data_IF_304082331044
#
_entry.id   IF_304082331044
#
_cell.length_a   1.000
_cell.length_b   1.000
_cell.length_c   1.000
_cell.angle_alpha   90.00
_cell.angle_beta   90.00
_cell.angle_gamma   90.00
#
_symmetry.space_group_name_H-M   'P 1'
#
loop_
_entity.id
_entity.type
_entity.pdbx_description
1 polymer ?
#
# COMPACT_ATOMS: atom_id res chain seq x y z
N UNK A 1 28.62 5.79 25.90
CA UNK A 1 27.20 5.08 25.71
C UNK A 1 26.44 5.21 24.35
N UNK A 2 26.35 4.43 23.08
CA UNK A 2 25.50 4.58 22.63
C UNK A 2 24.12 4.62 22.94
N UNK A 3 23.37 5.52 21.90
CA UNK A 3 21.78 5.57 22.51
C UNK A 3 20.82 5.27 20.79
N UNK A 4 19.73 4.82 20.61
CA UNK A 4 18.88 4.95 19.96
C UNK A 4 18.11 6.51 20.19
N UNK A 5 17.87 7.28 19.25
CA UNK A 5 17.24 8.35 19.48
C UNK A 5 16.04 8.36 18.30
N UNK A 6 14.48 8.52 18.78
CA UNK A 6 13.74 8.47 17.82
C UNK A 6 13.20 9.99 17.91
N UNK A 7 12.84 10.44 16.21
CA UNK A 7 12.46 11.74 15.91
C UNK A 7 11.05 11.27 14.90
N UNK A 8 10.12 12.29 15.50
CA UNK A 8 8.83 12.02 14.91
C UNK A 8 8.99 13.63 14.35
N UNK A 9 8.61 13.20 13.10
CA UNK A 9 8.17 14.50 12.13
C UNK A 9 6.17 14.47 12.09
N UNK A 10 5.52 15.62 12.60
CA UNK A 10 4.28 15.66 12.01
C UNK A 10 4.16 16.78 11.25
N UNK A 11 3.49 16.60 10.40
CA UNK A 11 2.86 17.45 8.91
C UNK A 11 1.24 17.82 8.90
N UNK A 12 1.48 19.07 8.89
CA UNK A 12 -0.01 19.63 8.32
C UNK A 12 0.01 19.41 6.91
N UNK A 13 -0.48 18.64 6.46
CA UNK A 13 -0.48 18.36 4.65
C UNK A 13 -1.27 19.24 3.89
N UNK A 14 -2.42 19.63 4.92
CA UNK A 14 -3.34 20.64 3.91
C UNK A 14 -2.89 22.22 3.97
N UNK A 15 -2.25 22.54 5.11
CA UNK A 15 -1.64 23.91 5.20
C UNK A 15 -0.50 24.06 4.33
N UNK A 16 0.72 22.80 4.70
CA UNK A 16 1.52 22.79 3.72
C UNK A 16 1.23 22.79 1.98
N UNK A 17 0.80 22.41 1.33
CA UNK A 17 -0.14 22.07 0.11
C UNK A 17 -0.81 23.35 -0.33
N UNK A 18 -1.71 24.30 0.69
CA UNK A 18 -2.29 25.44 0.24
C UNK A 18 -1.08 26.45 0.25
N UNK A 19 -0.26 26.38 1.29
CA UNK A 19 1.04 27.11 1.12
C UNK A 19 2.11 27.37 0.19
N UNK A 20 2.30 26.16 -0.90
CA UNK A 20 3.31 25.60 -1.43
C UNK A 20 4.71 25.64 -0.24
N UNK A 21 4.94 25.61 1.02
CA UNK A 21 6.01 25.24 1.92
C UNK A 21 5.78 24.17 2.80
N UNK A 22 6.84 24.01 3.87
CA UNK A 22 6.35 23.43 5.13
C UNK A 22 6.44 24.59 6.19
N UNK A 23 6.89 25.71 5.61
CA UNK A 23 6.71 26.89 6.64
C UNK A 23 5.51 26.98 7.36
N UNK A 24 5.81 26.51 9.17
CA UNK A 24 4.72 26.61 9.80
C UNK A 24 3.79 25.39 9.83
N UNK A 25 4.32 24.55 9.18
CA UNK A 25 3.23 23.48 8.79
C UNK A 25 4.09 21.63 8.88
N UNK A 26 5.28 21.86 9.61
CA UNK A 26 6.34 20.77 9.76
C UNK A 26 6.76 21.02 11.42
N UNK A 27 6.66 20.04 12.12
CA UNK A 27 6.70 19.91 13.46
C UNK A 27 7.78 18.59 13.78
N UNK A 28 8.99 18.71 14.71
CA UNK A 28 9.63 17.65 15.27
C UNK A 28 9.95 17.30 16.14
N UNK A 29 9.85 15.93 17.27
CA UNK A 29 9.75 16.28 18.63
C UNK A 29 10.68 14.56 18.43
N UNK A 30 11.38 15.08 19.69
CA UNK A 30 12.51 13.49 19.98
C UNK A 30 12.46 13.11 21.07
N UNK A 31 12.89 11.84 21.60
CA UNK A 31 12.82 11.19 23.07
C UNK A 31 14.08 11.41 23.87
N UNK A 32 14.88 12.25 23.25
CA UNK A 32 15.85 13.17 23.58
C UNK A 32 16.30 14.08 24.36
N UNK A 33 15.09 14.94 24.69
CA UNK A 33 14.93 15.95 25.90
C UNK A 33 15.63 15.67 26.93
N UNK A 34 16.24 15.28 27.49
CA UNK A 34 16.92 15.09 28.69
C UNK A 34 18.27 14.73 28.47
N UNK A 35 18.65 14.47 27.34
CA UNK A 35 20.10 14.29 26.58
C UNK A 35 20.01 15.53 26.27
N UNK A 36 19.76 16.66 26.07
CA UNK A 36 19.83 18.17 25.34
C UNK A 36 19.81 18.38 24.52
N UNK A 37 18.11 17.71 23.69
CA UNK A 37 17.47 17.96 22.64
C UNK A 37 16.92 19.23 22.94
N UNK A 38 16.86 20.49 22.11
CA UNK A 38 16.19 21.62 21.88
C UNK A 38 14.99 22.18 20.91
N UNK A 39 14.03 22.90 20.96
CA UNK A 39 13.48 23.28 20.08
C UNK A 39 12.35 22.33 19.52
N UNK A 40 11.88 21.38 20.90
CA UNK A 40 10.83 20.69 20.45
C UNK A 40 9.41 20.86 19.76
N UNK A 41 8.62 20.58 18.92
CA UNK A 41 7.85 20.53 18.04
C UNK A 41 7.53 21.81 17.59
N UNK A 42 9.11 22.00 16.99
CA UNK A 42 9.34 23.24 15.69
C UNK A 42 9.86 22.45 14.74
N UNK A 43 9.99 23.20 13.30
CA UNK A 43 10.79 22.48 12.26
C UNK A 43 12.08 22.94 12.39
N UNK A 44 12.62 23.50 13.18
CA UNK A 44 13.97 23.92 14.10
C UNK A 44 14.09 22.61 15.30
N UNK A 45 14.13 21.66 15.50
CA UNK A 45 14.43 20.50 16.45
C UNK A 45 15.79 20.81 16.09
N UNK A 46 16.58 20.31 17.38
CA UNK A 46 17.84 20.23 17.31
C UNK A 46 18.31 19.40 18.57
N UNK A 47 18.56 17.71 18.20
CA UNK A 47 18.95 16.63 18.54
C UNK A 47 20.13 16.70 18.92
N UNK A 48 20.42 16.26 19.96
CA UNK A 48 21.58 16.51 20.73
C UNK A 48 22.56 14.28 20.66
N UNK A 49 23.61 14.88 19.71
CA UNK A 49 23.83 13.31 19.37
C UNK A 49 25.21 13.76 19.74
N UNK A 50 25.93 11.93 19.67
CA UNK A 50 27.36 11.28 20.02
C UNK A 50 27.50 11.00 18.69
N UNK A 51 28.86 10.25 18.73
CA UNK A 51 29.79 9.28 17.26
C UNK A 51 28.51 7.96 18.22
N UNK A 52 28.29 7.09 17.21
CA UNK A 52 27.76 5.68 17.67
C UNK A 52 26.48 6.12 17.82
N UNK A 53 25.68 6.79 18.04
CA UNK A 53 24.22 6.86 18.26
C UNK A 53 23.83 7.14 16.85
N UNK A 54 22.05 6.06 17.27
CA UNK A 54 21.17 5.96 16.02
C UNK A 54 19.89 7.04 16.05
N UNK A 55 19.83 7.44 15.41
CA UNK A 55 18.70 8.33 15.15
C UNK A 55 17.22 7.15 14.12
N UNK A 56 16.66 7.67 14.55
CA UNK A 56 14.97 6.76 13.53
C UNK A 56 14.21 8.26 13.23
N UNK A 57 14.13 8.27 12.07
CA UNK A 57 13.04 9.35 11.61
C UNK A 57 12.30 8.92 11.24
N UNK A 58 10.93 9.43 11.66
CA UNK A 58 9.37 8.98 10.96
C UNK A 58 8.72 9.94 11.07
N UNK A 59 7.61 9.68 10.00
CA UNK A 59 6.65 11.07 9.59
C UNK A 59 5.60 10.80 9.71
N UNK A 60 4.72 11.58 10.35
CA UNK A 60 2.95 11.20 10.10
C UNK A 60 2.25 12.55 9.80
N UNK A 61 1.34 12.50 9.20
CA UNK A 61 0.46 14.21 8.65
C UNK A 61 -0.35 13.82 10.03
N UNK A 62 -0.93 15.35 10.40
CA UNK A 62 -1.64 15.32 10.93
C UNK A 62 -3.33 14.79 10.33
N UNK A 63 -3.75 14.83 9.61
CA UNK A 63 -4.84 14.13 9.04
C UNK A 63 -4.34 13.14 8.63
N UNK A 64 -5.10 11.79 9.15
CA UNK A 64 -4.92 10.31 9.02
C UNK A 64 -5.35 9.86 7.43
N UNK A 65 -5.87 11.15 6.29
CA UNK A 65 -6.40 10.86 4.95
C UNK A 65 -5.47 11.21 3.87
N UNK A 66 -4.94 11.77 4.48
CA UNK A 66 -3.55 12.26 3.73
C UNK A 66 -1.91 11.65 4.12
N UNK A 67 -1.54 11.34 2.97
CA UNK A 67 -0.42 10.65 2.72
C UNK A 67 0.45 11.63 2.51
N UNK A 68 1.92 11.50 3.23
CA UNK A 68 2.78 12.13 3.66
C UNK A 68 4.37 10.34 4.06
N UNK A 69 5.34 10.99 3.18
CA UNK A 69 6.69 10.56 3.45
C UNK A 69 7.60 11.08 3.25
N UNK A 70 8.90 10.66 4.03
CA UNK A 70 10.23 11.08 3.69
C UNK A 70 10.75 10.57 2.71
N UNK A 71 11.06 11.45 1.71
CA UNK A 71 11.85 11.18 0.35
C UNK A 71 13.02 11.33 0.74
N UNK A 72 14.09 12.03 1.26
CA UNK A 72 14.93 11.97 1.54
C UNK A 72 15.59 13.02 2.88
N UNK A 73 16.55 12.69 3.47
CA UNK A 73 17.35 13.65 4.47
C UNK A 73 18.81 13.60 4.08
N UNK A 74 19.34 14.68 3.74
CA UNK A 74 19.94 15.38 3.16
C UNK A 74 21.58 15.54 4.39
N UNK A 75 22.32 15.01 4.67
CA UNK A 75 23.05 15.27 5.52
C UNK A 75 24.81 14.84 5.01
N UNK A 76 25.76 15.15 5.37
CA UNK A 76 27.29 14.93 5.05
C UNK A 76 27.13 13.21 5.72
N UNK A 77 27.69 12.15 4.47
CA UNK A 77 27.57 10.86 4.64
C UNK A 77 28.41 10.31 5.87
N UNK A 78 29.69 10.97 5.68
CA UNK A 78 30.85 11.03 6.44
C UNK A 78 30.15 11.09 8.07
N UNK A 79 29.64 12.33 8.19
CA UNK A 79 28.97 12.41 9.36
C UNK A 79 28.24 11.99 9.95
N UNK A 80 26.98 11.55 9.02
CA UNK A 80 26.06 10.72 9.45
C UNK A 80 25.03 9.81 8.19
N UNK A 81 25.76 8.42 8.23
CA UNK A 81 25.10 7.69 7.14
C UNK A 81 23.75 7.52 7.37
N UNK A 82 22.80 7.75 6.24
CA UNK A 82 21.34 7.76 6.45
C UNK A 82 20.84 6.40 5.29
N UNK A 83 20.00 5.88 5.55
CA UNK A 83 19.45 4.66 5.08
C UNK A 83 17.79 4.79 5.08
N UNK A 84 16.97 4.29 4.20
CA UNK A 84 15.64 3.97 3.92
C UNK A 84 15.78 2.46 4.69
N UNK A 85 14.14 2.19 5.81
CA UNK A 85 14.21 0.91 5.84
C UNK A 85 12.62 0.90 5.55
N UNK A 86 12.06 -0.21 5.71
CA UNK A 86 10.48 -0.38 6.01
C UNK A 86 10.16 -1.38 6.62
N UNK A 87 9.15 -1.57 7.63
CA UNK A 87 8.69 -2.29 8.38
C UNK A 87 7.89 -3.32 8.04
N UNK A 88 8.50 -4.52 8.56
CA UNK A 88 8.08 -5.69 7.93
C UNK A 88 6.72 -6.14 7.66
N UNK A 89 5.96 -6.27 6.05
CA UNK A 89 4.63 -6.58 6.12
C UNK A 89 4.07 -5.16 5.91
N UNK A 90 4.56 -3.61 5.92
CA UNK A 90 4.19 -2.58 5.91
C UNK A 90 4.63 -1.80 4.78
N UNK A 91 3.52 -0.63 4.10
CA UNK A 91 4.77 0.38 3.39
C UNK A 91 4.84 1.41 3.96
N UNK A 92 5.54 1.43 5.16
CA UNK A 92 5.49 2.35 6.16
C UNK A 92 6.90 2.47 6.39
N UNK A 93 7.47 3.42 5.13
CA UNK A 93 8.98 3.93 5.57
C UNK A 93 9.47 4.35 6.61
N UNK A 94 10.65 3.71 7.15
CA UNK A 94 11.21 4.95 8.01
C UNK A 94 12.92 4.95 7.74
N UNK A 95 13.34 6.13 8.46
CA UNK A 95 14.69 6.46 8.29
C UNK A 95 15.83 5.93 9.16
N UNK A 96 16.95 5.73 8.89
CA UNK A 96 17.57 5.43 10.10
C UNK A 96 19.32 6.24 9.81
N UNK A 97 19.75 6.76 10.85
CA UNK A 97 20.77 7.64 10.95
C UNK A 97 21.70 6.95 11.81
N UNK A 98 23.16 6.61 11.42
CA UNK A 98 24.19 6.33 11.92
C UNK A 98 25.15 7.36 12.48
N UNK A 99 25.44 7.83 13.73
CA UNK A 99 26.89 9.12 13.83
C UNK A 99 27.60 8.57 13.78
N UNK A 100 28.97 9.17 12.87
CA UNK A 100 29.78 8.38 12.90
C UNK A 100 31.18 9.23 13.30
N UNK A 101 30.95 10.83 13.22
CA UNK A 101 31.79 11.62 13.83
C UNK A 101 30.85 12.23 14.66
N UNK A 102 31.42 13.45 15.37
CA UNK A 102 30.73 14.87 16.04
C UNK A 102 30.27 15.47 15.41
N UNK A 103 29.20 16.20 15.32
CA UNK A 103 28.24 16.67 14.00
C UNK A 103 28.70 18.45 15.09
N UNK A 104 28.59 19.03 15.67
CA UNK A 104 29.28 20.28 15.99
C UNK A 104 27.47 21.20 16.17
N UNK A 105 26.87 22.39 15.08
CA UNK A 105 25.90 22.83 14.67
C UNK A 105 25.96 22.31 13.33
N UNK A 106 25.25 21.11 12.84
CA UNK A 106 25.17 20.22 11.42
C UNK A 106 23.33 20.51 11.17
N UNK A 107 23.13 21.30 10.43
CA UNK A 107 21.72 21.77 9.62
C UNK A 107 21.50 20.72 8.73
N UNK A 108 20.14 19.99 8.74
CA UNK A 108 20.41 19.00 7.27
C UNK A 108 18.81 19.25 6.81
N UNK A 109 18.34 18.95 5.43
CA UNK A 109 17.72 19.05 4.48
C UNK A 109 16.82 17.94 5.15
N UNK A 110 15.27 18.06 4.73
CA UNK A 110 14.48 16.96 4.70
C UNK A 110 13.91 17.30 2.82
N UNK A 111 13.20 16.35 2.20
CA UNK A 111 12.45 16.56 1.14
C UNK A 111 11.29 15.60 1.60
N UNK A 112 9.93 16.40 1.64
CA UNK A 112 8.72 15.29 2.09
C UNK A 112 7.82 15.15 0.60
N UNK A 113 7.25 14.34 0.97
CA UNK A 113 6.27 13.86 -0.55
C UNK A 113 4.94 13.73 0.12
N UNK A 114 4.01 14.91 -0.38
CA UNK A 114 2.92 15.13 0.78
C UNK A 114 1.77 15.20 -0.32
N UNK A 115 0.58 14.85 0.15
CA UNK A 115 -1.07 14.54 -0.60
C UNK A 115 -1.11 13.59 -1.19
N UNK A 116 -2.45 13.92 -1.30
CA UNK A 116 -3.18 12.47 -2.55
C UNK A 116 -2.71 12.32 -3.55
N UNK A 117 -2.27 11.29 -4.44
CA UNK A 117 -2.78 10.45 -5.86
C UNK A 117 -1.26 9.62 -5.62
N UNK A 118 -1.35 8.77 -5.28
CA UNK A 118 -0.96 7.03 -6.01
C UNK A 118 -2.29 6.65 -7.02
N UNK A 119 -2.84 6.06 -7.71
CA UNK A 119 -3.66 5.59 -8.01
C UNK A 119 -3.59 4.16 -8.64
N UNK A 120 -4.17 3.22 -8.59
CA UNK A 120 -4.20 1.68 -8.85
C UNK A 120 -5.75 1.70 -9.67
N UNK A 121 -5.73 1.47 -11.08
CA UNK A 121 -6.83 1.57 -11.61
C UNK A 121 -6.65 -0.59 -12.29
N UNK A 122 -8.05 -0.98 -12.17
CA UNK A 122 -8.26 -2.21 -12.40
C UNK A 122 -9.20 -2.55 -13.65
N UNK A 123 -9.14 -3.59 -14.38
CA UNK A 123 -9.53 -3.96 -16.11
C UNK A 123 -10.54 -5.04 -15.83
N UNK A 124 -11.08 -5.12 -14.84
CA UNK A 124 -12.12 -5.81 -14.62
C UNK A 124 -12.07 -7.06 -15.49
N UNK A 125 -12.75 -7.75 -15.99
CA UNK A 125 -12.98 -9.20 -15.95
C UNK A 125 -13.21 -9.20 -18.09
N UNK A 126 -13.13 -7.92 -18.32
CA UNK A 126 -13.34 -7.51 -19.91
C UNK A 126 -12.68 -8.57 -20.78
N UNK A 127 -11.17 -8.72 -20.35
CA UNK A 127 -10.73 -9.60 -21.09
C UNK A 127 -10.61 -10.48 -21.08
N UNK A 128 -10.80 -11.33 -22.30
CA UNK A 128 -11.46 -12.85 -22.41
C UNK A 128 -10.56 -13.84 -23.33
N UNK A 129 -9.95 -15.08 -22.73
CA UNK A 129 -9.41 -15.98 -23.28
C UNK A 129 -10.25 -16.51 -24.69
N UNK A 130 -10.48 -17.28 -25.85
CA UNK A 130 -11.18 -17.81 -26.29
C UNK A 130 -10.55 -18.55 -27.23
N UNK A 131 -11.09 -20.29 -27.51
CA UNK A 131 -10.62 -21.33 -28.20
C UNK A 131 -10.71 -20.71 -29.50
N UNK A 132 -9.72 -20.99 -30.20
CA UNK A 132 -9.33 -21.09 -31.80
C UNK A 132 -10.35 -21.35 -32.83
N UNK A 133 -10.06 -22.74 -32.19
CA UNK A 133 -11.82 -23.43 -32.82
C UNK A 133 -13.00 -22.77 -32.83
N UNK A 134 -13.60 -21.57 -32.01
CA UNK A 134 -14.64 -20.89 -32.35
C UNK A 134 -14.33 -19.77 -33.59
N UNK A 135 -13.51 -19.70 -33.65
CA UNK A 135 -13.11 -19.32 -35.15
C UNK A 135 -14.19 -19.43 -36.90
N UNK A 136 -13.87 -20.88 -36.48
CA UNK A 136 -14.56 -21.70 -37.67
C UNK A 136 -15.72 -21.85 -37.77
N UNK A 137 -16.22 -20.96 -38.78
CA UNK A 137 -17.73 -20.73 -38.64
C UNK A 137 -18.27 -22.06 -39.82
N UNK A 138 -19.25 -22.48 -39.19
CA UNK A 138 -19.81 -23.38 -40.04
C UNK A 138 -21.37 -23.17 -40.20
N UNK A 139 -21.98 -23.38 -41.24
CA UNK A 139 -22.97 -22.96 -41.78
C UNK A 139 -24.18 -23.13 -41.66
N UNK A 140 -25.26 -22.64 -41.90
CA UNK A 140 -26.80 -23.14 -41.32
C UNK A 140 -27.23 -24.26 -41.91
N UNK A 141 -28.19 -24.80 -40.79
CA UNK A 141 -29.19 -25.62 -41.10
C UNK A 141 -30.50 -25.45 -40.14
N UNK A 142 -31.40 -24.98 -40.59
CA UNK A 142 -32.95 -24.97 -39.58
C UNK A 142 -33.89 -25.57 -39.99
N UNK A 143 -34.51 -26.29 -39.02
CA UNK A 143 -36.16 -26.85 -38.82
C UNK A 143 -36.38 -27.04 -37.67
N UNK A 144 -37.38 -26.82 -37.16
CA UNK A 144 -39.22 -26.91 -37.19
C UNK A 144 -39.65 -27.59 -36.49
N UNK A 145 -40.19 -27.52 -35.45
CA UNK A 145 -41.75 -28.20 -35.15
C UNK A 145 -41.97 -29.77 -34.80
N UNK A 146 -43.03 -29.78 -33.69
CA UNK A 146 -44.03 -29.91 -33.31
C UNK A 146 -44.32 -29.71 -32.21
N UNK A 147 -45.28 -29.48 -31.45
CA UNK A 147 -46.43 -29.62 -30.12
C UNK A 147 -47.51 -31.47 -30.43
N UNK A 148 -46.95 -31.85 -29.57
CA UNK A 148 -48.24 -32.11 -28.75
C UNK A 148 -48.13 -33.57 -27.63
N UNK A 149 -48.79 -33.35 -26.55
CA UNK A 149 -48.82 -33.97 -25.63
C UNK A 149 -49.91 -35.06 -25.87
N UNK A 150 -49.25 -36.54 -25.60
CA UNK A 150 -50.31 -37.59 -25.34
C UNK A 150 -49.53 -38.82 -24.70
N UNK A 151 -50.44 -38.92 -23.82
CA UNK A 151 -50.65 -40.34 -22.33
C UNK A 151 -49.30 -41.40 -22.81
N UNK A 152 -48.78 -41.64 -21.73
CA UNK A 152 -48.37 -42.74 -21.70
C UNK A 152 -48.82 -43.47 -20.20
N UNK A 153 -49.32 -44.55 -20.72
CA UNK A 153 -49.25 -46.10 -20.01
C UNK A 153 -50.06 -47.28 -20.70
N UNK A 154 -49.23 -47.82 -21.66
CA UNK A 154 -49.61 -49.13 -21.75
C UNK A 154 -49.03 -50.29 -22.16
N UNK A 155 -47.83 -50.46 -21.26
CA UNK A 155 -46.56 -51.16 -21.75
C UNK A 155 -47.02 -52.82 -21.63
N UNK A 156 -46.91 -53.61 -22.70
CA UNK A 156 -45.95 -55.02 -22.61
C UNK A 156 -46.96 -56.32 -21.99
N UNK A 157 -47.91 -56.16 -23.40
CA UNK A 157 -47.93 -57.98 -23.66
C UNK A 157 -46.79 -58.71 -23.31
N UNK A 158 -46.47 -59.71 -22.81
CA UNK A 158 -45.59 -60.92 -23.10
C UNK A 158 -46.53 -62.45 -22.43
N UNK A 159 -46.69 -63.13 -23.17
CA UNK A 159 -45.90 -64.70 -22.72
C UNK A 159 -47.17 -65.37 -22.20
N UNK A 160 -47.69 -65.75 -23.09
CA UNK A 160 -47.82 -67.61 -23.29
C UNK A 160 -48.59 -68.12 -22.42
N UNK A 161 -50.05 -68.34 -22.77
CA UNK A 161 -50.10 -70.26 -22.61
C UNK A 161 -50.14 -71.39 -21.46
N UNK A 162 -51.23 -71.92 -21.15
CA UNK A 162 -51.98 -73.04 -21.01
C UNK A 162 -53.55 -73.18 -20.72
N UNK A 163 -54.27 -73.92 -22.03
CA UNK A 163 -55.06 -75.18 -21.57
C UNK A 163 -56.45 -74.99 -20.63
N UNK A 164 -57.33 -74.36 -21.25
CA UNK A 164 -58.24 -75.60 -21.04
C UNK A 164 -59.06 -76.35 -20.23
N UNK A 165 -59.94 -77.04 -20.16
CA UNK A 165 -61.29 -76.53 -20.71
C UNK A 165 -62.18 -77.49 -19.41
N UNK A 166 -63.86 -76.97 -19.17
CA UNK A 166 -64.88 -77.88 -18.78
C UNK A 166 -65.12 -77.59 -17.19
#
# INVERSE_FOLDING_TARGET
MTKTINILLVVDVVAALEADTLAGSLYMIDDNRLGGSRNQATAGLATSVAPGDEIIWTLLPIECENHAAIRAIKLPAEICEVRRETYPESDVSYWVGTVKQPVGDLPYGLTLELGSRMRTLDNGTDARLIDAALNASPGATRTRSSSRIVEAALNASAGVTRIRSS
#
